data_IF_752377526632
#
_entry.id   IF_752377526632
#
_cell.length_a   1.000
_cell.length_b   1.000
_cell.length_c   1.000
_cell.angle_alpha   90.00
_cell.angle_beta   90.00
_cell.angle_gamma   90.00
#
_symmetry.space_group_name_H-M   'P 1'
#
loop_
_entity.id
_entity.type
_entity.pdbx_description
1 polymer ?
#
# COMPACT_ATOMS: atom_id res chain seq x y z
N UNK A 1 -3.47 -11.48 7.81
CA UNK A 1 -3.39 -12.58 7.74
C UNK A 1 -2.33 -12.86 9.31
N UNK A 2 -2.23 -12.59 9.78
CA UNK A 2 -1.77 -13.38 11.23
C UNK A 2 -3.13 -13.47 12.23
N UNK A 3 -3.80 -12.83 12.09
CA UNK A 3 -5.13 -12.58 13.01
C UNK A 3 -5.94 -13.96 12.63
N UNK A 4 -5.71 -14.27 10.91
CA UNK A 4 -6.31 -15.26 10.34
C UNK A 4 -5.80 -16.61 9.94
N UNK A 5 -4.41 -16.69 10.52
CA UNK A 5 -3.70 -17.63 10.86
C UNK A 5 -3.91 -18.94 9.14
N UNK A 6 -3.92 -19.59 9.51
CA UNK A 6 -3.98 -20.60 7.63
C UNK A 6 -5.05 -20.23 7.28
N UNK A 7 -6.06 -20.04 7.57
CA UNK A 7 -7.25 -19.82 6.68
C UNK A 7 -6.98 -18.40 6.19
N UNK A 8 -5.98 -16.95 6.50
CA UNK A 8 -5.37 -16.33 5.56
C UNK A 8 -4.64 -16.56 4.25
N UNK A 9 -3.94 -17.79 4.45
CA UNK A 9 -3.04 -17.90 2.96
C UNK A 9 -3.66 -18.87 2.37
N UNK A 10 -4.65 -19.73 2.61
CA UNK A 10 -5.45 -20.51 1.34
C UNK A 10 -6.30 -19.79 0.73
N UNK A 11 -6.22 -20.47 -0.44
CA UNK A 11 -7.57 -20.15 -1.74
C UNK A 11 -8.98 -20.15 -1.38
N UNK A 12 -9.25 -20.82 -0.71
CA UNK A 12 -10.99 -21.18 -0.36
C UNK A 12 -11.33 -20.41 0.36
N UNK A 13 -10.40 -18.70 0.78
CA UNK A 13 -11.06 -17.64 1.10
C UNK A 13 -10.79 -16.52 0.35
N UNK A 14 -11.63 -15.19 0.07
CA UNK A 14 -11.20 -14.38 -1.07
C UNK A 14 -10.11 -13.54 -0.18
N UNK A 15 -9.77 -13.10 1.52
CA UNK A 15 -9.21 -12.34 2.12
C UNK A 15 -7.16 -12.55 1.75
N UNK A 16 -6.89 -14.18 1.25
CA UNK A 16 -5.49 -14.41 0.67
C UNK A 16 -5.42 -13.15 -1.09
N UNK A 17 -6.38 -12.93 -1.30
CA UNK A 17 -6.30 -12.66 -2.88
C UNK A 17 -6.31 -11.18 -2.81
N UNK A 18 -7.16 -10.59 -1.59
CA UNK A 18 -7.30 -9.18 -1.14
C UNK A 18 -5.65 -8.91 -0.28
N UNK A 19 -5.36 -9.47 0.40
CA UNK A 19 -3.92 -9.09 0.64
C UNK A 19 -2.64 -9.34 -0.49
N UNK A 20 -3.06 -10.07 -1.51
CA UNK A 20 -2.07 -9.21 -2.70
C UNK A 20 -2.25 -8.39 -3.45
N UNK A 21 -3.82 -8.15 -3.65
CA UNK A 21 -4.34 -7.62 -4.57
C UNK A 21 -4.32 -5.84 -3.77
N UNK A 22 -3.96 -5.59 -2.42
CA UNK A 22 -3.88 -4.45 -1.57
C UNK A 22 -2.23 -3.90 -2.22
N UNK A 23 -1.47 -4.59 -1.90
CA UNK A 23 0.03 -4.30 -2.85
C UNK A 23 -0.13 -3.24 -3.92
N UNK A 24 -1.52 -3.75 -4.69
CA UNK A 24 -1.13 -2.61 -6.34
C UNK A 24 -1.52 -0.93 -5.50
N UNK A 25 -1.76 -0.87 -4.64
CA UNK A 25 -2.21 0.61 -4.07
C UNK A 25 -1.21 1.32 -3.56
N UNK A 26 -0.04 0.33 -2.98
CA UNK A 26 1.32 0.92 -2.47
C UNK A 26 2.27 1.04 -3.78
N UNK A 27 1.74 1.04 -5.04
CA UNK A 27 3.13 0.75 -6.37
C UNK A 27 2.33 1.62 -7.25
N UNK A 28 0.91 1.57 -8.08
CA UNK A 28 0.39 1.99 -8.63
C UNK A 28 0.16 3.37 -8.91
N UNK A 29 0.51 3.79 -9.95
CA UNK A 29 0.22 5.02 -10.16
C UNK A 29 0.76 6.19 -9.24
N UNK A 30 1.97 5.87 -9.25
CA UNK A 30 2.53 6.74 -8.11
C UNK A 30 3.27 5.74 -6.53
N UNK A 31 3.97 5.41 -6.15
CA UNK A 31 4.40 4.70 -4.87
C UNK A 31 4.26 5.35 -3.77
N UNK A 32 3.64 4.08 -2.43
CA UNK A 32 3.70 4.98 -1.18
C UNK A 32 4.49 6.42 -0.78
N UNK A 33 5.55 5.68 -1.20
CA UNK A 33 7.14 6.77 -0.84
C UNK A 33 7.12 8.26 -1.85
N UNK A 34 6.68 8.06 -3.10
CA UNK A 34 6.50 9.13 -3.76
C UNK A 34 4.83 10.34 -3.01
N UNK A 35 4.49 9.26 -2.73
CA UNK A 35 3.66 10.07 -2.33
C UNK A 35 3.23 10.93 -1.08
N UNK A 36 3.96 10.40 0.19
CA UNK A 36 4.65 10.85 1.47
C UNK A 36 5.65 12.09 0.65
N UNK A 37 6.30 12.07 0.00
CA UNK A 37 7.24 13.01 -0.47
C UNK A 37 6.28 14.07 -1.01
N UNK A 38 5.53 14.09 -1.61
CA UNK A 38 4.42 15.31 -2.58
C UNK A 38 3.51 15.46 -0.85
N UNK A 39 3.33 14.91 -0.80
CA UNK A 39 2.55 15.29 0.42
C UNK A 39 3.65 16.18 2.12
N UNK A 40 4.84 15.63 1.81
CA UNK A 40 5.43 16.71 2.93
C UNK A 40 5.91 17.73 2.10
N UNK A 41 6.48 17.76 0.80
CA UNK A 41 6.70 19.28 0.27
C UNK A 41 5.53 20.04 -0.06
N UNK A 42 4.03 19.51 -0.38
CA UNK A 42 2.65 20.58 0.32
C UNK A 42 3.07 21.20 1.17
N UNK A 43 2.92 20.24 2.54
CA UNK A 43 2.95 21.02 3.74
C UNK A 43 4.36 21.95 4.27
N UNK A 44 5.18 21.64 3.33
CA UNK A 44 6.60 21.97 4.08
C UNK A 44 6.41 23.42 3.48
N UNK A 45 6.26 23.40 2.06
CA UNK A 45 6.02 24.78 1.41
C UNK A 45 7.91 24.79 0.37
N UNK A 46 8.61 23.65 1.07
CA UNK A 46 10.12 23.72 0.04
C UNK A 46 9.64 23.90 -1.22
N UNK A 47 10.12 24.31 -2.18
CA UNK A 47 10.79 23.96 -3.60
C UNK A 47 12.00 24.45 -3.69
N UNK A 48 12.11 22.91 -4.22
CA UNK A 48 13.94 22.38 -4.57
C UNK A 48 13.88 23.54 -5.97
N UNK A 49 15.04 24.03 -5.83
CA UNK A 49 15.83 24.96 -6.96
C UNK A 49 16.31 24.18 -7.52
#
# INVERSE_FOLDING_TARGET
MQILGGAGYVTDHPVERWHRDSKIYDIFEGTEQIQQLVIARALSGMRIE
#
